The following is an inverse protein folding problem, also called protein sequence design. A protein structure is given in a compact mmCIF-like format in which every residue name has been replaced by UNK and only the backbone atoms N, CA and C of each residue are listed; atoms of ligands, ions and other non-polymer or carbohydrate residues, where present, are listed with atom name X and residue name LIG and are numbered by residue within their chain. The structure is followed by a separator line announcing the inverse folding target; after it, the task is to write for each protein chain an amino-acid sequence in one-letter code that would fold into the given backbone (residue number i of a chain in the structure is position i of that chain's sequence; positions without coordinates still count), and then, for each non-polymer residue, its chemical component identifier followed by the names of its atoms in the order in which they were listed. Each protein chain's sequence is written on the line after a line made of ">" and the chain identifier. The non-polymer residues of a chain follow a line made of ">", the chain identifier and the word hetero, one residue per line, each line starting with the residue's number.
data_IF_660660993836
#
_entry.id   IF_660660993836
#
_cell.length_a   1.000
_cell.length_b   1.000
_cell.length_c   1.000
_cell.angle_alpha   90.00
_cell.angle_beta   90.00
_cell.angle_gamma   90.00
#
_symmetry.space_group_name_H-M   'P 1'
#
loop_
_entity.id
_entity.type
_entity.pdbx_description
1 polymer ?
#
# COMPACT_ATOMS: atom_id res chain seq x y z
N UNK A 1 -3.54 13.64 -12.66
CA UNK A 1 -4.84 12.75 -13.77
C UNK A 1 -5.40 12.06 -13.38
N UNK A 2 -6.65 12.29 -12.79
CA UNK A 2 -7.74 11.78 -12.73
C UNK A 2 -7.90 10.37 -12.76
N UNK A 3 -7.63 10.11 -13.82
CA UNK A 3 -8.18 8.75 -14.91
C UNK A 3 -7.09 8.10 -14.09
N UNK A 4 -5.83 8.47 -14.07
CA UNK A 4 -4.70 7.27 -13.51
C UNK A 4 -4.94 6.71 -11.87
N UNK A 5 -5.74 7.48 -11.23
CA UNK A 5 -6.02 7.44 -9.58
C UNK A 5 -7.36 6.45 -10.02
N UNK A 6 -8.03 6.33 -11.13
CA UNK A 6 -8.77 5.24 -10.73
C UNK A 6 -8.78 4.10 -11.28
N UNK A 7 -7.56 4.19 -12.56
CA UNK A 7 -7.16 2.95 -13.03
C UNK A 7 -6.30 2.17 -11.84
N UNK A 8 -5.76 2.77 -10.97
CA UNK A 8 -5.11 2.30 -9.43
C UNK A 8 -5.83 1.69 -8.69
N UNK A 9 -7.19 2.61 -8.33
CA UNK A 9 -8.29 1.99 -7.12
C UNK A 9 -8.95 0.42 -7.94
N UNK A 10 -9.18 0.52 -9.01
CA UNK A 10 -9.56 -0.61 -9.47
C UNK A 10 -8.16 -2.00 -9.37
N UNK A 11 -7.16 -1.43 -9.75
CA UNK A 11 -5.93 -2.72 -9.77
C UNK A 11 -6.08 -3.28 -7.69
N UNK A 12 -6.45 -2.08 -6.93
CA UNK A 12 -6.14 -2.48 -5.36
C UNK A 12 -7.75 -3.50 -5.15
N UNK A 13 -8.67 -2.95 -5.72
CA UNK A 13 -10.10 -3.83 -5.58
C UNK A 13 -9.26 -5.40 -6.15
N UNK A 14 -9.11 -5.08 -7.68
CA UNK A 14 -8.85 -6.63 -8.23
C UNK A 14 -7.79 -7.53 -7.45
N UNK A 15 -6.52 -6.76 -6.47
CA UNK A 15 -5.72 -7.65 -6.44
C UNK A 15 -6.27 -7.94 -4.92
N UNK A 16 -7.00 -7.10 -3.68
CA UNK A 16 -7.83 -7.53 -2.79
C UNK A 16 -8.59 -9.12 -3.22
N UNK A 17 -9.51 -9.22 -4.14
CA UNK A 17 -10.22 -10.44 -4.09
C UNK A 17 -9.36 -11.37 -4.76
N UNK A 18 -7.83 -11.69 -5.49
CA UNK A 18 -7.17 -12.10 -5.90
C UNK A 18 -6.11 -12.86 -4.39
N UNK A 19 -5.92 -11.75 -4.29
CA UNK A 19 -5.21 -12.31 -2.28
C UNK A 19 -6.02 -13.00 -1.25
N UNK A 20 -7.12 -13.68 -1.85
CA UNK A 20 -8.22 -14.40 -1.00
C UNK A 20 -8.20 -15.64 -1.69
N UNK A 21 -7.14 -16.23 -2.48
CA UNK A 21 -7.44 -17.44 -3.28
C UNK A 21 -5.79 -17.65 -4.27
N UNK A 22 -4.82 -16.47 -4.36
CA UNK A 22 -3.54 -16.80 -4.52
C UNK A 22 -2.80 -16.83 -3.70
N UNK A 23 -1.92 -17.50 -3.03
CA UNK A 23 -0.33 -17.12 -2.50
C UNK A 23 0.38 -15.87 -3.02
N UNK A 24 1.17 -15.75 -2.10
CA UNK A 24 2.24 -14.56 -2.00
C UNK A 24 3.28 -15.41 -1.55
N UNK A 25 4.80 -14.92 -1.83
CA UNK A 25 5.66 -15.25 -0.99
C UNK A 25 6.14 -14.22 0.68
N UNK A 26 4.58 -13.56 0.47
CA UNK A 26 5.32 -12.58 1.91
C UNK A 26 4.38 -13.04 3.05
N UNK A 27 5.02 -12.52 4.38
CA UNK A 27 4.54 -13.47 5.51
C UNK A 27 3.18 -12.55 5.84
N UNK A 28 3.13 -13.07 7.14
CA UNK A 28 1.73 -12.62 7.53
C UNK A 28 1.58 -11.30 7.64
N UNK A 29 2.84 -10.98 8.44
CA UNK A 29 2.42 -9.14 8.81
C UNK A 29 2.67 -8.53 7.53
N UNK A 30 3.53 -8.88 6.26
CA UNK A 30 3.67 -8.47 5.10
C UNK A 30 2.13 -8.39 4.43
N UNK A 31 1.57 -9.47 4.50
CA UNK A 31 0.14 -9.68 4.27
C UNK A 31 -0.67 -8.82 5.07
N UNK A 32 -1.27 -8.38 5.72
CA UNK A 32 -1.82 -7.77 6.85
C UNK A 32 -1.34 -6.26 6.20
N UNK A 33 -0.33 -5.81 6.36
CA UNK A 33 0.05 -4.68 5.30
C UNK A 33 0.02 -4.60 4.16
N UNK A 34 0.10 -5.23 3.48
CA UNK A 34 -0.71 -5.41 2.19
C UNK A 34 -1.82 -5.19 1.65
N UNK A 35 -2.80 -5.62 2.59
CA UNK A 35 -4.27 -5.72 2.30
C UNK A 35 -4.28 -4.06 3.24
N UNK A 36 -3.75 -3.73 3.98
CA UNK A 36 -4.21 -2.44 5.08
C UNK A 36 -3.68 -1.08 3.57
N UNK A 37 -2.37 -1.37 3.60
CA UNK A 37 -2.05 -0.30 2.25
C UNK A 37 -3.28 -0.24 0.78
N UNK A 38 -3.38 -1.50 0.26
CA UNK A 38 -4.43 -1.40 -0.49
C UNK A 38 -5.60 -0.99 -0.54
N UNK A 39 -6.26 -0.47 1.11
CA UNK A 39 -7.57 -0.45 1.23
C UNK A 39 -8.57 -1.25 1.42
N UNK A 40 -7.92 -2.53 1.85
CA UNK A 40 -8.51 -3.35 2.75
C UNK A 40 -8.83 -3.39 3.74
N UNK A 41 -8.89 -2.42 4.61
CA UNK A 41 -9.33 -2.16 6.13
C UNK A 41 -9.49 -0.73 6.33
N UNK A 42 -9.99 0.21 5.11
CA UNK A 42 -10.37 1.58 5.14
C UNK A 42 -9.86 2.03 4.00
N UNK A 43 -10.20 3.53 3.59
CA UNK A 43 -9.61 4.35 2.38
C UNK A 43 -9.26 5.50 2.75
N UNK A 44 -9.22 5.72 3.98
CA UNK A 44 -8.37 6.79 4.68
C UNK A 44 -7.20 6.80 5.14
N UNK A 45 -6.50 7.82 4.67
CA UNK A 45 -4.69 7.49 4.67
C UNK A 45 -4.01 6.74 6.34
N UNK A 46 -5.03 6.93 7.08
CA UNK A 46 -4.40 6.02 8.73
C UNK A 46 -4.78 5.07 8.96
N UNK A 47 -5.75 4.25 8.24
CA UNK A 47 -5.88 3.25 7.90
C UNK A 47 -5.06 2.33 7.35
N UNK A 48 -4.86 2.93 5.75
CA UNK A 48 -3.82 2.45 5.46
C UNK A 48 -2.59 2.37 5.73
N UNK A 49 -2.10 3.48 6.54
CA UNK A 49 -0.81 3.12 6.97
C UNK A 49 -1.04 2.28 8.05
N UNK A 50 -2.01 2.08 8.87
CA UNK A 50 -1.92 1.28 10.36
C UNK A 50 -2.07 2.16 10.92
N UNK A 51 -2.20 3.52 11.45
CA UNK A 51 -1.70 4.33 12.67
C UNK A 51 -3.09 4.20 13.75
N UNK A 52 -2.33 4.39 14.93
CA UNK A 52 -3.25 3.99 15.80
C UNK A 52 -3.85 5.75 16.34
N UNK A 53 -5.60 5.51 16.62
CA UNK A 53 -5.60 7.10 16.60
C UNK A 53 -5.16 8.29 17.24
N UNK A 54 -4.09 7.36 18.74
CA UNK A 54 -3.49 8.03 19.68
C UNK A 54 -2.49 8.79 18.91
N UNK A 55 -1.89 8.35 18.14
CA UNK A 55 -0.20 8.94 17.13
C UNK A 55 -0.57 9.50 15.80
N UNK A 56 -1.25 10.66 15.86
CA UNK A 56 -1.83 11.40 14.52
C UNK A 56 -0.79 12.29 13.70
N UNK A 57 0.26 12.47 14.35
CA UNK A 57 1.26 13.45 13.98
C UNK A 57 2.45 12.57 12.74
N UNK A 58 2.36 11.56 12.73
CA UNK A 58 3.28 10.22 12.35
C UNK A 58 2.73 9.63 10.71
N UNK A 59 1.83 10.55 9.95
CA UNK A 59 1.33 10.66 8.70
C UNK A 59 2.59 10.32 7.76
N UNK A 60 3.24 11.45 7.76
CA UNK A 60 3.86 11.94 6.44
C UNK A 60 5.38 10.99 6.66
N UNK A 61 5.72 10.36 7.88
CA UNK A 61 6.84 9.54 8.29
C UNK A 61 6.52 8.43 7.72
N UNK A 62 5.43 7.84 8.30
CA UNK A 62 4.87 6.44 7.74
C UNK A 62 5.10 6.52 6.74
N UNK A 63 3.80 7.29 5.70
CA UNK A 63 3.68 7.05 4.04
C UNK A 63 5.01 7.00 3.60
N UNK A 64 6.02 8.05 3.94
CA UNK A 64 7.39 7.84 3.53
C UNK A 64 7.91 6.29 3.28
N UNK A 65 7.96 5.80 5.11
CA UNK A 65 8.62 4.42 5.42
C UNK A 65 8.03 3.28 4.81
N UNK A 66 6.80 3.30 4.79
CA UNK A 66 5.54 2.05 3.95
C UNK A 66 6.06 2.52 2.29
N UNK A 67 6.30 3.29 1.59
CA UNK A 67 7.01 3.35 0.14
C UNK A 67 8.58 3.00 0.16
N UNK A 68 8.96 3.21 0.83
CA UNK A 68 10.48 2.17 0.87
C UNK A 68 10.65 0.94 1.12
N UNK A 69 9.74 0.69 2.21
CA UNK A 69 9.91 -0.91 2.69
C UNK A 69 9.01 -1.51 1.55
N UNK A 70 7.89 -0.97 0.65
CA UNK A 70 7.40 -1.38 -0.14
C UNK A 70 7.74 -1.73 -1.25
N UNK A 71 9.08 -0.86 -1.64
CA UNK A 71 9.81 -1.06 -3.03
C UNK A 71 11.13 -2.13 -2.98
N UNK A 72 11.57 -1.44 -1.51
CA UNK A 72 12.47 -3.20 -1.13
C UNK A 72 11.93 -4.05 -1.55
N UNK A 73 10.58 -4.76 -0.80
CA UNK A 73 9.52 -5.86 -0.78
C UNK A 73 9.60 -6.27 -2.31
N UNK A 74 9.10 -5.15 -3.27
CA UNK A 74 8.82 -5.51 -4.76
C UNK A 74 10.36 -5.75 -5.63
N UNK A 75 11.54 -5.51 -4.87
CA UNK A 75 12.80 -5.82 -5.89
C UNK A 75 13.54 -6.88 -5.40
N UNK A 76 12.79 -7.75 -4.51
CA UNK A 76 13.49 -8.60 -3.77
C UNK A 76 13.47 -10.03 -4.60
N UNK A 77 14.86 -10.79 -5.04
CA UNK A 77 14.93 -11.98 -6.01
C UNK A 77 14.17 -13.20 -6.33
N UNK A 78 13.04 -13.14 -5.05
CA UNK A 78 12.47 -14.67 -4.05
C UNK A 78 11.01 -14.44 -4.89
N UNK A 79 10.58 -13.32 -5.43
CA UNK A 79 9.30 -12.88 -5.62
C UNK A 79 8.55 -13.76 -6.88
N UNK A 80 7.85 -14.03 -6.95
CA UNK A 80 7.31 -14.96 -7.54
C UNK A 80 6.70 -13.44 -8.69
N UNK A 81 5.92 -13.40 -10.00
CA UNK A 81 5.15 -12.42 -10.65
C UNK A 81 4.35 -11.59 -9.58
N UNK A 82 2.66 -13.08 -9.54
CA UNK A 82 2.08 -12.10 -8.30
C UNK A 82 2.25 -11.31 -7.13
N UNK A 83 3.54 -11.63 -6.61
CA UNK A 83 4.04 -11.18 -5.44
C UNK A 83 4.17 -9.50 -5.67
N UNK A 84 5.19 -9.79 -7.18
CA UNK A 84 6.06 -8.90 -7.50
C UNK A 84 5.33 -7.37 -7.63
N UNK A 85 4.16 -8.07 -8.55
CA UNK A 85 3.23 -6.99 -8.73
C UNK A 85 1.91 -6.60 -7.46
N UNK A 86 1.87 -7.55 -6.47
CA UNK A 86 1.11 -6.66 -5.28
C UNK A 86 2.11 -5.95 -4.15
N UNK A 87 3.10 -5.95 -4.33
CA UNK A 87 4.38 -5.41 -4.08
C UNK A 87 4.51 -3.92 -4.66
N UNK A 88 4.33 -4.07 -5.96
CA UNK A 88 4.26 -2.63 -6.97
C UNK A 88 2.65 -2.04 -6.57
N UNK A 89 2.16 -2.31 -6.52
CA UNK A 89 0.46 -1.78 -6.56
C UNK A 89 0.79 -1.26 -4.87
N UNK A 90 1.51 -1.89 -4.02
CA UNK A 90 1.80 -1.02 -2.62
C UNK A 90 2.45 -0.58 -2.57
N UNK A 91 3.22 -0.03 -3.40
CA UNK A 91 4.47 1.08 -3.38
C UNK A 91 3.71 2.33 -4.32
N UNK A 92 2.61 1.85 -5.33
CA UNK A 92 1.80 3.26 -6.08
C UNK A 92 0.80 4.13 -4.75
N UNK A 93 0.23 3.14 -4.55
CA UNK A 93 -0.56 2.86 -2.80
C UNK A 93 0.14 4.24 -2.00
N UNK A 94 1.24 3.37 -1.36
CA UNK A 94 1.73 4.25 0.00
C UNK A 94 2.45 5.79 -1.22
N UNK A 95 2.91 6.08 -2.23
CA UNK A 95 3.04 6.97 -3.10
C UNK A 95 2.20 8.17 -3.13
N UNK A 96 1.13 7.54 -3.74
CA UNK A 96 -0.43 8.22 -3.12
C UNK A 96 -0.37 8.93 -1.81
N UNK A 97 -0.39 8.45 -0.58
CA UNK A 97 -0.11 8.81 0.43
C UNK A 97 0.75 9.74 0.90
N UNK A 98 1.59 9.49 0.19
CA UNK A 98 2.61 10.64 0.43
C UNK A 98 2.59 11.63 -0.35
N UNK A 99 1.96 11.93 -1.42
CA UNK A 99 1.56 13.00 -2.14
C UNK A 99 0.23 13.74 -1.52
N UNK A 100 -0.66 13.13 -0.90
CA UNK A 100 -1.77 13.46 0.13
C UNK A 100 -0.95 14.40 0.93
N UNK A 101 -0.08 13.71 1.97
CA UNK A 101 0.09 14.30 3.20
C UNK A 101 0.87 15.53 2.78
N UNK A 102 1.89 15.77 1.41
CA UNK A 102 2.38 16.67 0.61
C UNK A 102 1.39 17.76 0.67
N UNK A 103 0.09 17.41 -0.06
CA UNK A 103 -0.88 18.61 -0.25
C UNK A 103 -1.62 19.07 0.63
N UNK A 104 -1.48 18.31 2.00
CA UNK A 104 -2.14 18.83 2.89
C UNK A 104 -1.24 19.60 3.45
N UNK A 105 -0.27 19.39 3.74
CA UNK A 105 0.93 20.36 4.19
C UNK A 105 1.60 21.74 3.82
N UNK A 106 0.46 22.10 2.65
CA UNK A 106 0.99 23.41 1.97
C UNK A 106 -0.28 24.42 1.97
#
# INVERSE_FOLDING_TARGET
>A
DPLLADTHAFEELRLLSQLRSRQTTLNEDEMASLRRIIGGSGTDAASRLGLQPEAPYDGPRAAFAAAQRWRRRADHPLNDPFTTRACRAAVRSAEALVAEYAARGR
#
